data_IF_122553560654
#
_entry.id   IF_122553560654
#
_cell.length_a   1.000
_cell.length_b   1.000
_cell.length_c   1.000
_cell.angle_alpha   90.00
_cell.angle_beta   90.00
_cell.angle_gamma   90.00
#
_symmetry.space_group_name_H-M   'P 1'
#
loop_
_entity.id
_entity.type
_entity.pdbx_description
1 polymer ?
#
# COMPACT_ATOMS: atom_id res chain seq x y z
N UNK A 1 -16.08 -16.83 -12.40
CA UNK A 1 -15.69 -15.26 -11.19
C UNK A 1 -14.50 -15.28 -10.75
N UNK A 2 -14.25 -14.11 -11.02
CA UNK A 2 -12.28 -13.53 -9.89
C UNK A 2 -12.79 -13.69 -8.82
N UNK A 3 -10.89 -14.09 -8.60
CA UNK A 3 -11.09 -14.07 -6.94
C UNK A 3 -10.92 -12.79 -6.28
N UNK A 4 -11.11 -11.64 -6.72
CA UNK A 4 -11.40 -10.30 -6.46
C UNK A 4 -12.54 -10.29 -5.86
N UNK A 5 -13.46 -10.93 -6.91
CA UNK A 5 -15.35 -11.34 -6.21
C UNK A 5 -15.68 -11.96 -5.10
N UNK A 6 -14.84 -13.42 -5.62
CA UNK A 6 -14.69 -13.95 -4.16
C UNK A 6 -14.28 -12.84 -3.02
N UNK A 7 -13.56 -12.95 -2.74
CA UNK A 7 -12.81 -11.75 -1.52
C UNK A 7 -13.73 -10.62 -0.89
N UNK A 8 -13.93 -9.81 -2.40
CA UNK A 8 -15.02 -8.73 -1.95
C UNK A 8 -16.28 -8.88 -1.40
N UNK A 9 -16.83 -10.04 -1.85
CA UNK A 9 -18.74 -10.63 -1.80
C UNK A 9 -18.46 -11.31 -0.28
N UNK A 10 -17.55 -11.91 0.33
CA UNK A 10 -17.19 -12.70 1.49
C UNK A 10 -17.06 -12.15 2.51
N UNK A 11 -16.91 -10.66 2.61
CA UNK A 11 -16.14 -9.91 3.27
C UNK A 11 -17.42 -8.87 4.19
N UNK A 12 -18.09 -8.98 5.07
CA UNK A 12 -19.51 -8.40 5.52
C UNK A 12 -19.72 -7.22 6.03
N UNK A 13 -18.51 -6.34 5.38
CA UNK A 13 -18.80 -4.78 5.93
C UNK A 13 -19.02 -4.30 3.84
N UNK A 14 -17.94 -5.32 3.20
CA UNK A 14 -18.39 -4.84 1.55
C UNK A 14 -19.02 -5.72 0.71
N UNK A 15 -19.62 -6.24 1.44
CA UNK A 15 -20.39 -7.31 0.84
C UNK A 15 -21.85 -6.41 0.77
N UNK A 16 -22.20 -5.51 1.41
CA UNK A 16 -23.31 -4.70 1.74
C UNK A 16 -22.98 -3.53 0.90
N UNK A 17 -22.05 -2.97 0.78
CA UNK A 17 -21.48 -1.79 -0.65
C UNK A 17 -21.36 -2.41 -1.53
N UNK A 18 -21.26 -3.51 -2.23
CA UNK A 18 -21.53 -4.64 -3.13
C UNK A 18 -22.97 -4.76 -3.79
N UNK A 19 -23.67 -5.12 -2.47
CA UNK A 19 -24.95 -5.54 -3.17
C UNK A 19 -25.18 -4.39 -3.45
N UNK A 20 -25.24 -2.57 -2.78
CA UNK A 20 -25.74 -1.45 -3.61
C UNK A 20 -25.30 -1.17 -4.84
N UNK A 21 -24.08 -1.79 -5.22
CA UNK A 21 -23.37 -1.84 -6.18
C UNK A 21 -23.82 -2.66 -7.37
N UNK A 22 -24.43 -3.71 -6.91
CA UNK A 22 -25.00 -4.68 -7.75
C UNK A 22 -26.71 -4.32 -8.31
N UNK A 23 -27.25 -3.35 -7.72
CA UNK A 23 -28.28 -2.54 -8.31
C UNK A 23 -28.44 -1.79 -9.64
N UNK A 24 -27.17 -1.50 -9.51
CA UNK A 24 -26.67 -0.50 -10.45
C UNK A 24 -25.63 -1.11 -11.64
N UNK A 25 -25.87 -2.52 -12.12
CA UNK A 25 -25.30 -2.88 -13.36
C UNK A 25 -23.74 -3.35 -13.08
N UNK A 26 -23.07 -2.30 -11.98
CA UNK A 26 -21.62 -2.14 -12.15
C UNK A 26 -20.67 -3.31 -11.77
N UNK A 27 -21.36 -4.84 -11.37
CA UNK A 27 -20.76 -5.46 -10.52
C UNK A 27 -19.48 -5.92 -11.20
N UNK A 28 -19.32 -6.45 -11.97
CA UNK A 28 -17.92 -7.20 -12.75
C UNK A 28 -16.97 -6.09 -13.33
N UNK A 29 -17.36 -5.17 -13.55
CA UNK A 29 -16.21 -3.83 -14.25
C UNK A 29 -15.45 -3.50 -12.75
N UNK A 30 -15.98 -3.60 -11.68
CA UNK A 30 -15.33 -2.75 -10.53
C UNK A 30 -14.81 -3.68 -9.19
N UNK A 31 -14.33 -4.55 -9.81
CA UNK A 31 -13.94 -5.72 -8.53
C UNK A 31 -12.73 -5.76 -8.28
N UNK A 32 -11.71 -5.54 -9.22
CA UNK A 32 -10.60 -5.15 -8.70
C UNK A 32 -10.40 -3.52 -8.27
N UNK A 33 -10.98 -2.63 -8.87
CA UNK A 33 -10.69 -1.49 -8.32
C UNK A 33 -10.91 -1.23 -6.80
N UNK A 34 -12.22 -2.06 -6.19
CA UNK A 34 -12.98 -1.78 -5.14
C UNK A 34 -12.03 -2.57 -4.77
N UNK A 35 -11.04 -3.72 -4.68
CA UNK A 35 -10.50 -4.81 -3.86
C UNK A 35 -9.23 -3.40 -3.59
N UNK A 36 -8.77 -3.08 -4.57
CA UNK A 36 -7.27 -2.11 -4.02
C UNK A 36 -8.32 -0.53 -3.28
N UNK A 37 -8.88 -0.18 -3.43
CA UNK A 37 -9.60 0.69 -2.47
C UNK A 37 -9.76 0.48 -1.04
N UNK A 38 -10.17 -0.61 -1.18
CA UNK A 38 -10.42 -1.62 0.14
C UNK A 38 -9.24 -1.81 0.96
N UNK A 39 -8.08 -2.52 0.14
CA UNK A 39 -7.20 -2.35 0.61
C UNK A 39 -5.82 -1.51 1.29
N UNK A 40 -6.45 -0.25 0.62
CA UNK A 40 -6.43 1.10 0.98
C UNK A 40 -6.26 1.31 1.82
N UNK A 41 -8.02 1.16 2.23
CA UNK A 41 -8.68 1.90 3.44
C UNK A 41 -8.11 0.98 4.86
N UNK A 42 -7.98 -0.24 4.64
CA UNK A 42 -6.88 -1.62 5.69
C UNK A 42 -5.72 -0.58 6.05
N UNK A 43 -4.52 -0.05 5.29
CA UNK A 43 -3.56 0.34 5.26
C UNK A 43 -3.76 1.61 6.06
N UNK A 44 -4.50 2.65 5.46
CA UNK A 44 -5.12 3.95 6.19
C UNK A 44 -5.10 3.72 8.02
N UNK A 45 -5.86 2.82 8.31
CA UNK A 45 -6.22 2.20 9.75
C UNK A 45 -4.69 1.64 10.22
N UNK A 46 -3.86 0.86 9.33
CA UNK A 46 -2.51 0.67 10.37
C UNK A 46 -1.70 2.05 10.28
N UNK A 47 -2.02 2.60 9.54
CA UNK A 47 -1.29 3.97 9.25
C UNK A 47 -2.09 4.79 10.56
N UNK A 48 -3.22 4.88 10.97
CA UNK A 48 -3.69 5.84 11.91
C UNK A 48 -2.94 5.15 13.27
N UNK A 49 -3.23 4.19 13.46
CA UNK A 49 -2.59 3.50 14.43
C UNK A 49 -1.25 3.54 15.19
N UNK A 50 -0.42 3.87 14.10
CA UNK A 50 0.72 3.79 14.28
C UNK A 50 1.13 5.27 14.74
N UNK A 51 0.44 6.67 13.94
CA UNK A 51 0.00 7.80 14.19
C UNK A 51 -0.71 8.03 15.56
N UNK A 52 -0.89 7.24 16.32
CA UNK A 52 -1.54 7.23 17.61
C UNK A 52 -0.26 6.91 18.88
N UNK A 53 0.40 5.73 17.86
CA UNK A 53 1.56 5.08 18.98
C UNK A 53 2.45 6.37 18.86
N UNK A 54 2.94 7.05 17.92
CA UNK A 54 3.89 8.29 18.20
C UNK A 54 4.27 9.00 19.19
N UNK A 55 2.99 10.00 19.39
CA UNK A 55 2.89 10.88 20.85
C UNK A 55 3.03 10.05 21.69
N UNK A 56 2.25 8.96 21.93
CA UNK A 56 2.66 7.85 23.22
C UNK A 56 4.10 7.20 23.63
N UNK A 57 4.74 7.42 22.76
CA UNK A 57 6.13 7.06 22.80
C UNK A 57 6.91 7.98 23.41
N UNK A 58 6.43 9.26 23.58
CA UNK A 58 6.96 10.87 23.73
C UNK A 58 6.65 11.03 24.99
N UNK A 59 5.05 10.71 25.67
CA UNK A 59 4.44 10.82 26.86
C UNK A 59 5.03 9.71 27.63
N UNK A 60 5.35 8.56 27.49
CA UNK A 60 5.97 7.72 28.01
C UNK A 60 7.60 7.17 28.33
N UNK A 61 7.96 8.63 27.98
CA UNK A 61 9.64 8.49 27.71
C UNK A 61 10.12 7.03 27.01
N UNK A 62 9.45 6.42 26.09
CA UNK A 62 9.92 5.93 25.39
C UNK A 62 11.20 6.03 24.74
N UNK A 63 12.22 4.63 24.18
CA UNK A 63 13.58 4.93 23.85
C UNK A 63 13.09 6.18 22.11
N UNK A 64 14.32 7.04 21.68
CA UNK A 64 13.82 7.61 20.27
C UNK A 64 14.26 6.37 19.38
N UNK A 65 14.47 5.43 19.90
CA UNK A 65 13.92 4.05 18.19
C UNK A 65 13.02 3.80 18.34
N UNK A 66 11.84 3.58 19.22
CA UNK A 66 10.75 3.49 18.95
C UNK A 66 9.90 4.13 18.04
N UNK A 67 10.36 5.52 18.59
CA UNK A 67 9.61 7.13 17.71
C UNK A 67 10.11 6.82 16.38
N UNK A 68 11.00 6.73 15.88
CA UNK A 68 11.47 6.87 14.50
C UNK A 68 10.54 5.54 13.97
N UNK A 69 11.01 4.52 14.29
CA UNK A 69 10.56 3.04 13.35
C UNK A 69 9.02 3.41 13.49
N UNK A 70 8.05 4.16 14.52
CA UNK A 70 6.44 4.06 14.31
C UNK A 70 6.76 5.34 13.46
N UNK A 71 7.40 6.06 13.52
CA UNK A 71 7.25 7.30 12.64
C UNK A 71 7.69 7.12 10.42
N UNK A 72 8.43 5.81 10.53
CA UNK A 72 8.61 5.54 9.54
C UNK A 72 7.80 4.33 8.82
N UNK A 73 7.40 3.78 9.40
CA UNK A 73 6.30 2.73 9.25
C UNK A 73 5.04 3.34 9.04
N UNK A 74 4.66 4.39 10.15
CA UNK A 74 3.45 6.07 9.27
C UNK A 74 3.11 6.28 8.20
N UNK A 75 4.68 6.93 8.22
CA UNK A 75 4.80 7.30 6.72
C UNK A 75 4.75 6.68 5.51
N UNK A 76 5.23 5.47 5.50
CA UNK A 76 5.51 4.35 4.62
C UNK A 76 3.95 3.88 4.23
N UNK A 77 3.08 3.83 5.48
CA UNK A 77 1.77 2.78 4.95
C UNK A 77 0.85 4.16 4.46
N UNK A 78 0.94 5.36 4.93
CA UNK A 78 0.57 6.67 4.49
C UNK A 78 0.71 6.76 2.34
N UNK A 79 1.95 6.94 2.65
CA UNK A 79 1.98 6.66 1.28
C UNK A 79 1.82 6.11 0.13
N UNK A 80 2.68 4.95 0.93
CA UNK A 80 2.17 3.76 -0.64
C UNK A 80 1.43 2.87 -0.48
N UNK A 81 1.42 2.16 0.22
CA UNK A 81 0.12 1.34 0.39
C UNK A 81 -1.64 2.06 0.11
N UNK A 82 -1.41 3.21 1.19
CA UNK A 82 -2.69 3.80 1.42
C UNK A 82 -2.68 4.95 0.06
N UNK A 83 -2.27 5.77 -0.30
CA UNK A 83 -1.98 6.86 -1.38
C UNK A 83 -2.08 6.56 -2.60
N UNK A 84 -1.24 5.57 -3.03
CA UNK A 84 -0.82 5.26 -4.24
C UNK A 84 -1.75 4.27 -4.82
N UNK A 85 -2.51 3.15 -3.78
CA UNK A 85 -3.21 2.11 -3.93
C UNK A 85 -4.88 2.88 -4.33
N UNK A 86 -5.28 3.67 -3.23
CA UNK A 86 -6.43 4.22 -3.33
C UNK A 86 -6.37 5.42 -4.61
N UNK A 87 -5.58 5.68 -5.36
CA UNK A 87 -5.77 6.86 -6.93
C UNK A 87 -5.47 5.63 -7.53
N UNK A 88 -4.96 4.43 -7.67
CA UNK A 88 -4.97 3.38 -8.53
C UNK A 88 -6.19 3.19 -8.42
N UNK A 89 -7.24 2.90 -7.69
CA UNK A 89 -7.96 1.97 -7.51
C UNK A 89 -9.16 2.80 -7.88
N UNK A 90 -9.32 4.12 -7.45
CA UNK A 90 -10.05 5.26 -8.44
C UNK A 90 -9.65 5.32 -9.59
N UNK A 91 -8.12 5.51 -10.40
CA UNK A 91 -8.36 5.55 -11.53
C UNK A 91 -8.94 4.57 -12.61
N UNK A 92 -8.33 3.34 -12.04
CA UNK A 92 -9.03 2.51 -12.69
C UNK A 92 -10.46 2.04 -12.73
N UNK A 93 -11.33 2.60 -11.86
CA UNK A 93 -12.43 2.60 -11.83
C UNK A 93 -13.22 3.29 -12.84
N UNK A 94 -12.60 4.65 -12.94
CA UNK A 94 -13.06 5.71 -13.76
C UNK A 94 -12.45 5.16 -15.24
N UNK A 95 -11.26 4.83 -15.61
CA UNK A 95 -11.29 4.03 -16.67
C UNK A 95 -12.00 3.08 -17.06
N UNK A 96 -12.37 2.36 -16.40
CA UNK A 96 -13.21 1.23 -16.74
C UNK A 96 -14.39 1.70 -16.61
N UNK A 97 -15.07 2.40 -16.08
CA UNK A 97 -16.53 3.16 -16.73
C UNK A 97 -16.54 3.59 -17.96
N UNK A 98 -15.62 4.42 -18.01
CA UNK A 98 -15.52 5.42 -19.37
C UNK A 98 -15.63 4.71 -20.44
N UNK A 99 -14.87 3.80 -20.47
CA UNK A 99 -14.90 2.19 -21.44
C UNK A 99 -15.99 1.47 -21.80
N UNK A 100 -16.37 1.05 -20.68
CA UNK A 100 -17.37 0.02 -20.63
C UNK A 100 -16.50 -1.33 -20.28
N UNK A 101 -15.29 -1.77 -19.81
CA UNK A 101 -14.91 -2.68 -20.30
C UNK A 101 -14.67 -3.11 -18.60
N UNK A 102 -14.97 -4.29 -18.20
CA UNK A 102 -14.40 -4.80 -17.39
C UNK A 102 -12.44 -5.30 -17.17
N UNK A 103 -12.08 -4.75 -15.97
CA UNK A 103 -10.99 -4.85 -15.95
C UNK A 103 -10.40 -6.70 -15.30
N UNK A 104 -10.37 -7.41 -15.93
CA UNK A 104 -9.86 -9.01 -15.82
C UNK A 104 -8.79 -9.45 -16.12
N UNK A 105 -8.15 -10.93 -15.25
CA UNK A 105 -7.26 -11.43 -15.90
C UNK A 105 -5.96 -11.01 -15.06
N UNK A 106 -5.19 -11.62 -15.37
CA UNK A 106 -4.08 -11.55 -13.95
C UNK A 106 -3.13 -10.70 -13.90
N UNK A 107 -3.02 -9.15 -14.49
CA UNK A 107 -2.45 -8.41 -14.46
C UNK A 107 -3.11 -7.47 -13.33
N UNK A 108 -4.29 -6.82 -13.18
CA UNK A 108 -4.76 -6.13 -11.93
C UNK A 108 -4.31 -7.35 -10.71
N UNK A 109 -4.36 -8.75 -10.77
CA UNK A 109 -3.77 -9.43 -9.44
C UNK A 109 -2.34 -8.67 -8.87
N UNK A 110 -2.02 -8.92 -10.32
CA UNK A 110 -0.35 -9.18 -10.12
C UNK A 110 -0.10 -7.21 -9.45
N UNK A 111 -0.41 -6.38 -10.00
CA UNK A 111 -0.95 -4.88 -9.76
C UNK A 111 -1.32 -4.53 -8.22
N UNK A 112 -2.06 -5.43 -8.02
CA UNK A 112 -2.80 -5.46 -6.22
C UNK A 112 -1.45 -6.01 -5.55
N UNK A 113 -0.94 -7.16 -5.86
CA UNK A 113 0.01 -8.35 -4.88
C UNK A 113 1.02 -7.09 -4.72
N UNK A 114 1.83 -6.83 -5.71
CA UNK A 114 3.30 -6.30 -5.96
C UNK A 114 3.23 -5.07 -5.15
N UNK A 115 1.85 -4.15 -4.51
CA UNK A 115 2.24 -3.40 -4.03
C UNK A 115 1.60 -3.47 -2.28
N UNK A 116 0.81 -4.24 -2.52
CA UNK A 116 0.64 -4.98 -0.86
C UNK A 116 2.17 -5.59 -0.48
N UNK A 117 2.72 -6.34 -1.21
CA UNK A 117 3.53 -7.52 -0.71
C UNK A 117 5.29 -6.51 -0.64
N UNK A 118 5.40 -5.86 -1.77
CA UNK A 118 6.14 -4.60 -1.48
C UNK A 118 5.96 -3.76 -0.22
N UNK A 119 4.87 -3.53 0.46
CA UNK A 119 4.74 -2.99 1.60
C UNK A 119 4.71 -3.71 2.39
N UNK A 120 4.56 -4.84 2.71
CA UNK A 120 4.74 -5.52 3.75
C UNK A 120 6.00 -5.77 4.15
N UNK A 121 6.83 -5.80 3.16
CA UNK A 121 8.32 -6.20 2.89
C UNK A 121 8.79 -4.77 3.35
N UNK A 122 8.52 -3.94 2.83
CA UNK A 122 9.47 -2.79 3.51
C UNK A 122 9.10 -2.23 5.06
N UNK A 123 7.74 -2.76 5.42
CA UNK A 123 7.67 -2.70 6.90
C UNK A 123 8.49 -3.82 7.33
N UNK A 124 9.09 -4.84 7.43
CA UNK A 124 9.62 -6.31 7.58
C UNK A 124 11.00 -5.25 7.12
N UNK A 125 11.24 -4.79 6.67
CA UNK A 125 12.79 -3.82 7.14
C UNK A 125 12.92 -2.78 7.64
N UNK A 126 11.85 -2.01 8.36
CA UNK A 126 11.58 -0.76 9.29
C UNK A 126 11.83 -1.78 10.97
N UNK A 127 10.92 -2.73 10.98
CA UNK A 127 11.29 -3.56 11.98
C UNK A 127 12.56 -4.29 11.75
N UNK A 128 13.69 -4.30 10.57
CA UNK A 128 14.71 -4.93 11.13
C UNK A 128 15.69 -3.52 11.37
N UNK A 129 15.51 -2.59 11.30
CA UNK A 129 16.01 -0.96 11.76
C UNK A 129 16.40 -0.39 10.80
N UNK A 130 15.53 -0.28 9.51
CA UNK A 130 15.49 0.43 8.69
C UNK A 130 14.85 1.64 8.97
N UNK A 131 15.36 2.59 9.04
CA UNK A 131 14.76 4.10 9.59
C UNK A 131 14.86 5.41 9.03
N UNK A 132 13.55 5.55 7.84
CA UNK A 132 13.80 6.26 7.38
C UNK A 132 12.23 7.08 7.59
N UNK A 133 12.58 8.56 7.71
CA UNK A 133 11.76 9.17 7.92
C UNK A 133 11.16 9.37 5.73
N UNK A 134 9.87 9.09 5.36
CA UNK A 134 9.43 9.00 4.07
C UNK A 134 9.40 10.62 3.53
N UNK A 135 9.46 11.63 4.25
CA UNK A 135 9.08 12.82 4.01
C UNK A 135 11.05 13.35 4.03
N UNK A 136 11.65 13.13 4.99
CA UNK A 136 13.04 13.53 4.76
C UNK A 136 13.87 12.67 3.88
N UNK A 137 13.78 12.06 3.34
CA UNK A 137 14.50 11.02 2.46
C UNK A 137 15.86 12.33 2.25
N UNK A 138 16.00 13.11 2.63
CA UNK A 138 17.42 13.92 2.81
C UNK A 138 17.86 14.49 4.55
N UNK A 139 19.16 14.23 4.59
CA UNK A 139 20.41 13.62 3.48
C UNK A 139 20.15 12.10 3.44
N UNK A 140 20.12 11.39 2.29
CA UNK A 140 20.30 9.95 2.05
C UNK A 140 21.19 9.59 2.64
N UNK A 141 21.29 8.24 3.81
CA UNK A 141 22.04 7.93 4.66
C UNK A 141 23.19 7.13 3.68
N UNK A 142 22.89 6.96 2.44
CA UNK A 142 24.10 6.13 1.84
C UNK A 142 25.88 6.89 1.78
N UNK A 143 25.74 8.00 2.61
CA UNK A 143 27.37 8.68 2.36
C UNK A 143 27.78 8.52 4.26
N UNK A 144 29.08 7.62 4.33
CA UNK A 144 29.72 7.43 5.19
C UNK A 144 29.42 7.33 6.60
N UNK A 145 29.21 7.63 7.58
CA UNK A 145 29.15 7.62 9.00
C UNK A 145 27.52 7.36 9.19
N UNK A 146 26.70 7.70 8.12
CA UNK A 146 25.13 7.19 8.75
C UNK A 146 24.65 5.51 8.45
N UNK A 147 25.16 5.11 7.11
CA UNK A 147 25.09 3.81 7.17
C UNK A 147 25.56 2.69 8.48
N UNK A 148 26.30 3.25 9.47
CA UNK A 148 26.37 2.53 10.61
C UNK A 148 25.40 2.22 11.48
N UNK A 149 24.26 2.73 10.77
CA UNK A 149 22.88 2.59 11.98
C UNK A 149 22.14 1.60 11.21
N UNK A 150 22.30 1.14 9.99
CA UNK A 150 21.93 0.20 9.06
C UNK A 150 22.20 -1.07 8.62
N UNK A 151 21.51 -2.14 9.19
CA UNK A 151 22.17 -3.39 8.82
C UNK A 151 22.00 -3.07 6.85
N UNK A 152 23.07 -4.12 6.73
CA UNK A 152 22.72 -4.07 4.84
C UNK A 152 21.91 -5.61 4.81
N UNK A 153 21.30 -6.11 5.05
CA UNK A 153 20.17 -6.99 5.03
C UNK A 153 18.76 -5.90 5.56
N UNK A 154 18.77 -5.08 6.32
CA UNK A 154 17.47 -4.39 6.70
C UNK A 154 17.58 -3.30 5.33
N UNK A 155 18.63 -2.75 4.32
CA UNK A 155 18.76 -2.03 3.49
C UNK A 155 18.43 -2.90 2.13
N UNK A 156 18.65 -4.06 1.92
CA UNK A 156 18.34 -4.87 0.86
C UNK A 156 17.04 -5.21 0.62
N UNK A 157 16.31 -5.77 2.10
CA UNK A 157 14.87 -5.95 2.13
C UNK A 157 13.75 -4.90 2.04
N UNK A 158 14.23 -3.35 2.74
CA UNK A 158 14.04 -2.04 2.43
C UNK A 158 14.11 -2.27 0.60
N UNK A 159 15.05 -2.10 0.22
CA UNK A 159 14.91 -2.38 -1.20
C UNK A 159 14.27 -2.51 -2.36
N UNK A 160 14.19 -3.84 -2.05
CA UNK A 160 13.06 -5.14 -2.26
C UNK A 160 11.85 -5.15 -2.51
N UNK A 161 11.43 -4.37 -1.50
CA UNK A 161 9.93 -3.93 -1.05
C UNK A 161 9.88 -2.12 -1.72
N UNK A 162 10.71 -1.31 -1.64
CA UNK A 162 10.66 -0.50 -2.65
C UNK A 162 10.20 -0.22 -4.08
N UNK A 163 11.48 -1.52 -4.73
CA UNK A 163 11.05 -1.73 -6.23
C UNK A 163 10.17 -2.51 -6.54
N UNK A 164 9.29 -3.51 -5.38
CA UNK A 164 8.19 -3.92 -5.62
C UNK A 164 6.94 -2.81 -5.88
N UNK A 165 6.97 -1.98 -5.22
CA UNK A 165 5.90 -0.99 -5.26
C UNK A 165 6.06 0.16 -6.50
N UNK A 166 7.46 0.40 -6.51
CA UNK A 166 8.07 1.11 -8.26
C UNK A 166 7.39 0.07 -9.51
N UNK A 167 7.90 -0.85 -9.46
CA UNK A 167 7.35 -2.06 -10.69
C UNK A 167 5.80 -1.71 -10.73
N UNK A 168 5.31 -2.33 -9.71
CA UNK A 168 3.89 -1.67 -9.93
C UNK A 168 3.13 -0.67 -10.36
N UNK A 169 4.28 0.59 -10.05
CA UNK A 169 3.02 2.13 -9.99
C UNK A 169 3.82 1.83 -11.47
N UNK A 170 4.82 1.58 -12.23
CA UNK A 170 5.57 2.20 -13.16
C UNK A 170 5.25 1.20 -14.42
N UNK A 171 5.65 0.22 -14.09
CA UNK A 171 4.89 -1.16 -15.30
C UNK A 171 3.64 -1.68 -14.98
N UNK A 172 3.24 -2.13 -14.09
CA UNK A 172 2.06 -2.49 -14.09
C UNK A 172 0.46 -2.20 -14.08
N UNK A 173 0.40 -0.35 -13.14
CA UNK A 173 -0.38 0.18 -13.07
C UNK A 173 -0.68 1.00 -14.61
N UNK A 174 0.21 1.28 -15.55
CA UNK A 174 0.01 2.04 -16.89
C UNK A 174 -0.38 1.46 -18.16
N UNK A 175 0.49 0.05 -17.71
CA UNK A 175 -0.19 -1.40 -18.91
C UNK A 175 -1.63 -1.87 -18.42
N UNK A 176 -2.16 -1.41 -17.24
CA UNK A 176 -3.71 -1.55 -17.26
C UNK A 176 -4.25 -0.55 -17.70
N UNK A 177 -4.05 0.35 -17.25
CA UNK A 177 -4.75 2.15 -17.87
C UNK A 177 -4.92 1.73 -19.61
N UNK A 178 -3.86 1.22 -20.37
CA UNK A 178 -3.28 1.28 -21.44
C UNK A 178 -4.18 0.11 -22.42
N UNK A 179 -4.33 -1.10 -21.59
CA UNK A 179 -5.35 -1.96 -22.12
C UNK A 179 -7.09 -2.23 -22.21
#
# INVERSE_FOLDING_TARGET
MSIATTIVKNTPIFGRMFAVAKSTGLEEINAWPALMIMSSFVWLVVAGLLGLVMPATQIFDLSSDHFYTTLTLHGAALTFPFSFQLMMGVGLHRSGGCVGKAITGWLPALTWLTMNLGAAILTVAVLMGLKVSVIVMFPLPLVGAQMGVWSMESVIVGFTGIYLVLFCMIFCYPLLVLK
#
